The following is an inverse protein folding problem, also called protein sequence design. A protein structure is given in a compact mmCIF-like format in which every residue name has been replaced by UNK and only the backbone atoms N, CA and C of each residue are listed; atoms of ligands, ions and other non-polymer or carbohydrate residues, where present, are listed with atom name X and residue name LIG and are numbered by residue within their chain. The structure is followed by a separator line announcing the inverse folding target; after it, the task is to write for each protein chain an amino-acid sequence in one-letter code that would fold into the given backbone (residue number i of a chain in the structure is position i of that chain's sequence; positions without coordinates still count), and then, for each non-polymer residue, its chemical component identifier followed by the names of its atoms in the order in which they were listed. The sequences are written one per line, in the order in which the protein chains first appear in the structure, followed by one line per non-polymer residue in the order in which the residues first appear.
data_IF_884239680292
#
_entry.id   IF_884239680292
#
_cell.length_a   1.000
_cell.length_b   1.000
_cell.length_c   1.000
_cell.angle_alpha   90.00
_cell.angle_beta   90.00
_cell.angle_gamma   90.00
#
_symmetry.space_group_name_H-M   'P 1'
#
loop_
_entity.id
_entity.type
_entity.pdbx_description
1 polymer ?
#
# COMPACT_ATOMS: atom_id res chain seq x y z
N UNK A 1 -18.79 0.67 -35.62
CA UNK A 1 -18.01 -0.43 -34.79
C UNK A 1 -17.75 -0.17 -33.66
N UNK A 2 -18.24 -0.45 -32.52
CA UNK A 2 -17.53 0.26 -31.06
C UNK A 2 -16.59 -0.37 -30.91
N UNK A 3 -15.71 0.93 -30.04
CA UNK A 3 -14.09 0.30 -29.70
C UNK A 3 -14.13 0.26 -28.29
N UNK A 4 -13.87 -0.68 -28.01
CA UNK A 4 -13.95 -1.62 -26.74
C UNK A 4 -12.47 -0.96 -25.60
N UNK A 5 -12.33 -0.02 -24.92
CA UNK A 5 -12.19 0.32 -23.72
C UNK A 5 -11.50 -0.79 -23.27
N UNK A 6 -10.65 -1.46 -23.47
CA UNK A 6 -10.38 -2.66 -22.06
C UNK A 6 -9.39 -2.22 -21.20
N UNK A 7 -10.27 -2.52 -20.03
CA UNK A 7 -10.29 -1.73 -18.70
C UNK A 7 -8.76 -2.98 -18.37
N UNK A 8 -7.47 -2.51 -18.03
CA UNK A 8 -6.53 -2.54 -17.52
C UNK A 8 -6.90 -3.53 -16.15
N UNK A 9 -6.34 -4.67 -15.73
CA UNK A 9 -6.43 -5.12 -14.28
C UNK A 9 -5.53 -4.26 -13.69
N UNK A 10 -6.07 -3.53 -12.92
CA UNK A 10 -5.12 -2.39 -11.87
C UNK A 10 -4.27 -3.51 -10.36
N UNK A 11 -5.42 -4.38 -10.38
CA UNK A 11 -4.94 -5.65 -9.30
C UNK A 11 -3.73 -6.57 -9.84
N UNK A 12 -3.01 -6.68 -11.00
CA UNK A 12 -2.31 -7.06 -11.25
C UNK A 12 -1.20 -6.68 -10.73
N UNK A 13 -1.21 -5.42 -11.25
CA UNK A 13 0.33 -4.89 -10.81
C UNK A 13 0.37 -4.42 -8.69
N UNK A 14 -0.68 -4.23 -7.97
CA UNK A 14 -0.36 -3.86 -6.99
C UNK A 14 -0.35 -5.91 -6.63
N UNK A 15 -0.47 -6.59 -6.69
CA UNK A 15 0.27 -8.05 -6.56
C UNK A 15 2.02 -8.06 -6.62
N UNK A 16 2.09 -7.47 -7.73
CA UNK A 16 3.41 -7.68 -8.29
C UNK A 16 4.65 -7.21 -7.28
N UNK A 17 4.09 -5.72 -6.29
CA UNK A 17 4.58 -4.81 -5.56
C UNK A 17 4.75 -5.50 -4.30
N UNK A 18 4.11 -6.42 -3.38
CA UNK A 18 3.90 -7.15 -2.97
C UNK A 18 4.93 -8.22 -2.65
N UNK A 19 5.46 -8.53 -3.89
CA UNK A 19 6.44 -9.69 -3.51
C UNK A 19 8.19 -9.06 -3.75
N UNK A 20 8.26 -8.01 -3.99
CA UNK A 20 9.74 -7.45 -3.97
C UNK A 20 10.65 -7.56 -2.70
N UNK A 21 11.02 -9.38 -2.17
CA UNK A 21 12.44 -9.00 -1.40
C UNK A 21 12.86 -8.38 -0.35
N UNK A 22 12.12 -8.20 0.84
CA UNK A 22 12.11 -8.11 2.13
C UNK A 22 12.03 -9.50 2.62
N UNK A 23 12.93 -10.51 3.67
CA UNK A 23 12.23 -11.27 4.53
C UNK A 23 11.52 -10.62 5.94
N UNK A 24 10.48 -10.28 5.47
CA UNK A 24 9.42 -9.56 6.43
C UNK A 24 8.72 -10.90 7.19
N UNK A 25 9.02 -11.21 8.48
CA UNK A 25 8.25 -12.02 9.46
C UNK A 25 6.51 -12.01 9.17
N UNK A 26 5.87 -13.61 9.19
CA UNK A 26 4.55 -13.37 9.04
C UNK A 26 4.03 -11.83 9.81
N UNK A 27 4.03 -11.64 11.09
CA UNK A 27 3.42 -10.30 11.25
C UNK A 27 3.75 -9.25 10.73
N UNK A 28 4.96 -9.20 10.21
CA UNK A 28 5.25 -7.54 9.84
C UNK A 28 4.50 -7.79 7.77
N UNK A 29 4.42 -9.19 7.56
CA UNK A 29 3.50 -9.23 6.10
C UNK A 29 2.60 -8.81 6.38
N UNK A 30 1.66 -9.17 7.75
CA UNK A 30 0.38 -8.80 8.12
C UNK A 30 0.17 -7.16 8.03
N UNK A 31 1.28 -6.68 8.71
CA UNK A 31 1.23 -5.00 9.47
C UNK A 31 1.61 -4.42 8.35
N UNK A 32 2.37 -4.42 7.12
CA UNK A 32 2.56 -4.05 5.34
C UNK A 32 1.42 -4.41 4.95
N UNK A 33 0.33 -5.37 4.86
CA UNK A 33 -0.72 -5.81 3.78
C UNK A 33 -1.68 -4.45 4.25
N UNK A 34 -2.04 -4.37 6.14
CA UNK A 34 -2.95 -3.67 6.66
C UNK A 34 -2.64 -1.75 6.34
N UNK A 35 -1.34 -1.83 6.24
CA UNK A 35 -0.98 -0.41 5.92
C UNK A 35 -1.66 -0.36 4.62
N UNK A 36 -0.85 -0.95 3.61
CA UNK A 36 -1.09 -1.08 2.18
C UNK A 36 -3.03 -0.61 1.92
N UNK A 37 -3.46 -0.91 2.52
CA UNK A 37 -4.70 -1.56 2.32
C UNK A 37 -5.40 0.30 2.76
N UNK A 38 -4.84 0.62 3.85
CA UNK A 38 -5.37 1.71 4.54
C UNK A 38 -4.49 2.96 3.84
N UNK A 39 -3.79 2.68 3.47
CA UNK A 39 -3.12 3.95 2.39
C UNK A 39 -3.74 3.97 1.14
N UNK A 40 -3.88 2.89 0.40
CA UNK A 40 -5.00 2.73 -0.83
C UNK A 40 -6.35 3.52 -0.54
N UNK A 41 -6.92 2.82 0.46
CA UNK A 41 -8.28 3.12 0.71
C UNK A 41 -8.07 5.18 0.92
N UNK A 42 -7.70 5.56 1.58
CA UNK A 42 -7.31 6.93 2.02
C UNK A 42 -6.75 7.81 0.56
N UNK A 43 -6.68 7.12 -0.51
CA UNK A 43 -5.89 7.58 -1.38
C UNK A 43 -4.90 8.21 -1.59
N UNK A 44 -3.55 7.27 -0.80
CA UNK A 44 -2.17 7.68 -0.30
C UNK A 44 -2.36 9.00 0.34
N UNK A 45 -3.29 9.17 1.55
CA UNK A 45 -3.43 10.52 2.38
C UNK A 45 -2.78 10.08 3.28
N UNK A 46 -1.82 10.46 3.91
CA UNK A 46 -1.44 9.66 5.20
C UNK A 46 -2.29 10.72 6.74
N UNK A 47 -2.75 11.23 6.42
CA UNK A 47 -3.71 11.80 7.95
C UNK A 47 -4.89 11.18 8.21
N UNK A 48 -5.64 10.69 6.57
CA UNK A 48 -6.51 9.49 6.59
C UNK A 48 -6.02 7.77 6.70
N UNK A 49 -5.45 7.92 6.40
CA UNK A 49 -4.80 6.57 6.63
C UNK A 49 -4.50 6.11 7.66
N UNK A 50 -3.42 6.98 8.82
CA UNK A 50 -3.78 7.45 10.01
C UNK A 50 -4.40 6.78 11.02
N UNK A 51 -5.39 7.52 10.89
CA UNK A 51 -6.91 8.01 11.37
C UNK A 51 -6.96 6.33 11.43
N UNK A 52 -7.61 5.77 9.94
CA UNK A 52 -8.29 4.89 9.45
C UNK A 52 -7.47 3.08 10.74
N UNK A 53 -6.58 3.49 10.72
CA UNK A 53 -5.35 2.40 11.57
C UNK A 53 -5.25 2.66 13.09
N UNK A 54 -6.06 3.91 13.77
CA UNK A 54 -6.16 3.98 15.06
C UNK A 54 -4.43 4.54 15.29
N UNK A 55 -3.71 5.17 14.60
CA UNK A 55 -2.17 5.30 15.00
C UNK A 55 -1.78 7.20 14.67
N UNK A 56 -1.19 7.80 15.12
CA UNK A 56 0.03 8.74 15.25
C UNK A 56 0.18 8.80 13.82
N UNK A 57 0.72 9.96 13.26
CA UNK A 57 1.24 9.97 11.65
C UNK A 57 2.55 9.83 12.09
N UNK A 58 3.02 9.88 12.76
CA UNK A 58 4.80 9.89 13.13
C UNK A 58 4.83 8.62 13.30
N UNK A 59 3.48 7.49 13.89
CA UNK A 59 3.64 5.64 13.54
C UNK A 59 3.83 5.41 12.51
N UNK A 60 3.00 6.05 11.94
CA UNK A 60 2.53 5.45 10.36
C UNK A 60 3.96 5.87 9.49
N UNK A 61 4.65 7.17 9.42
CA UNK A 61 5.76 7.23 8.82
C UNK A 61 6.87 6.06 9.20
N UNK A 62 6.94 6.04 10.55
CA UNK A 62 8.02 4.89 11.19
C UNK A 62 7.95 3.67 10.58
N UNK A 63 6.54 2.93 10.24
CA UNK A 63 6.10 2.07 9.75
C UNK A 63 6.28 1.67 8.31
N UNK A 64 5.90 2.49 7.74
CA UNK A 64 6.19 2.96 6.17
C UNK A 64 7.90 2.61 5.72
N UNK A 65 8.45 3.49 6.66
CA UNK A 65 10.14 3.72 6.35
C UNK A 65 10.75 2.13 6.81
N UNK A 66 9.95 1.60 7.82
CA UNK A 66 10.64 0.35 8.42
C UNK A 66 10.45 -0.94 7.06
N UNK A 67 9.18 -1.25 6.62
CA UNK A 67 8.44 -2.09 5.69
C UNK A 67 8.52 -1.55 4.20
N UNK A 68 9.37 -0.54 4.11
CA UNK A 68 9.94 0.14 2.87
C UNK A 68 8.74 -0.28 2.07
N UNK A 69 7.53 0.85 2.26
CA UNK A 69 6.39 0.70 1.35
C UNK A 69 6.51 2.15 0.92
N UNK A 70 6.51 2.56 -0.43
CA UNK A 70 6.36 3.08 -1.09
C UNK A 70 5.15 3.79 -1.98
N UNK A 71 4.93 4.70 -2.20
CA UNK A 71 3.62 5.71 -2.70
C UNK A 71 3.77 4.53 -4.48
N UNK A 72 3.03 4.46 -4.91
CA UNK A 72 3.09 4.09 -6.30
C UNK A 72 3.43 5.47 -7.37
N UNK A 73 2.95 6.54 -7.00
CA UNK A 73 3.61 7.62 -8.24
C UNK A 73 5.39 8.05 -7.19
N UNK A 74 6.09 7.20 -6.88
CA UNK A 74 7.33 7.58 -6.51
C UNK A 74 8.20 6.09 -6.71
N UNK A 75 7.49 5.02 -7.55
CA UNK A 75 8.54 4.16 -8.15
C UNK A 75 8.78 4.22 -9.71
#
# INVERSE_FOLDING_TARGET
PLRQASARPRVARDAAAAAAGAEYSPPELAERTRIVHAMNAAKWRPLQAAAMLGVSRATLYRRLKQLKIVPPHRQ
#
